data_IF_456166119729
#
_entry.id   IF_456166119729
#
_cell.length_a   1.000
_cell.length_b   1.000
_cell.length_c   1.000
_cell.angle_alpha   90.00
_cell.angle_beta   90.00
_cell.angle_gamma   90.00
#
_symmetry.space_group_name_H-M   'P 1'
#
loop_
_entity.id
_entity.type
_entity.pdbx_description
1 polymer ?
#
# COMPACT_ATOMS: atom_id res chain seq x y z
N UNK A 1 12.85 -40.11 66.14
CA UNK A 1 13.22 -40.17 67.36
C UNK A 1 14.51 -39.23 67.43
N UNK A 2 14.79 -38.39 66.64
CA UNK A 2 15.33 -37.19 67.72
C UNK A 2 16.78 -37.64 68.81
N UNK A 3 17.77 -36.58 68.27
CA UNK A 3 19.00 -35.76 69.39
C UNK A 3 20.27 -36.57 69.39
N UNK A 4 21.21 -35.88 68.34
CA UNK A 4 21.95 -34.98 69.26
C UNK A 4 23.11 -36.07 70.17
N UNK A 5 24.71 -35.96 69.11
CA UNK A 5 25.71 -36.43 69.88
C UNK A 5 26.75 -35.57 69.48
N UNK A 6 27.83 -35.56 70.71
CA UNK A 6 29.46 -34.53 70.84
C UNK A 6 29.71 -33.33 70.62
N UNK A 7 29.72 -32.65 71.86
CA UNK A 7 31.02 -31.85 72.06
C UNK A 7 32.19 -32.79 71.99
N UNK A 8 33.15 -32.10 71.90
CA UNK A 8 34.94 -32.34 72.13
C UNK A 8 35.32 -33.25 71.73
N UNK A 9 36.46 -32.89 71.81
CA UNK A 9 38.32 -33.41 70.89
C UNK A 9 38.39 -32.55 69.81
N UNK A 10 40.07 -31.60 69.82
CA UNK A 10 40.79 -32.36 70.19
C UNK A 10 42.11 -31.02 70.50
N UNK A 11 42.64 -31.09 71.62
CA UNK A 11 43.74 -30.16 72.30
C UNK A 11 45.16 -29.79 71.07
N UNK A 12 45.48 -28.38 71.04
CA UNK A 12 46.79 -28.52 71.10
C UNK A 12 47.87 -29.00 69.80
N UNK A 13 48.84 -27.99 69.92
CA UNK A 13 50.10 -27.92 68.80
C UNK A 13 50.14 -27.25 67.11
N UNK A 14 50.98 -26.12 66.85
CA UNK A 14 51.78 -25.60 67.54
C UNK A 14 52.28 -24.57 66.54
N UNK A 15 53.25 -23.27 67.88
CA UNK A 15 53.24 -21.70 67.86
C UNK A 15 54.00 -21.55 65.99
N UNK A 16 54.09 -20.70 65.96
CA UNK A 16 55.10 -19.73 65.05
C UNK A 16 54.68 -18.28 65.10
N UNK A 17 55.63 -17.46 66.15
CA UNK A 17 56.15 -16.09 65.28
C UNK A 17 55.41 -15.31 64.28
N UNK A 18 55.14 -13.80 64.74
CA UNK A 18 55.55 -12.89 64.56
C UNK A 18 54.83 -11.64 64.01
N UNK A 19 55.21 -10.35 64.81
CA UNK A 19 55.32 -8.74 64.39
C UNK A 19 53.70 -8.00 64.58
N UNK A 20 53.27 -7.67 65.11
CA UNK A 20 52.19 -6.55 64.47
C UNK A 20 52.62 -5.59 63.90
N UNK A 21 52.32 -4.90 63.03
CA UNK A 21 52.77 -4.10 62.03
C UNK A 21 51.45 -3.18 61.61
N UNK A 22 50.83 -2.57 62.24
CA UNK A 22 49.93 -1.64 61.44
C UNK A 22 50.42 -0.63 60.42
N UNK A 23 50.07 -1.27 59.32
CA UNK A 23 50.07 -0.59 58.25
C UNK A 23 48.87 0.08 57.78
N UNK A 24 48.57 1.46 58.21
CA UNK A 24 47.21 2.10 57.94
C UNK A 24 47.27 2.30 56.30
N UNK A 25 45.94 1.36 55.83
CA UNK A 25 45.48 1.58 54.52
C UNK A 25 44.42 3.01 54.61
N UNK A 26 44.75 3.45 53.87
CA UNK A 26 44.32 5.20 53.48
C UNK A 26 42.46 4.46 52.50
N UNK A 27 41.89 5.29 53.07
CA UNK A 27 40.19 5.12 52.57
C UNK A 27 40.60 5.53 51.34
N UNK A 28 39.65 4.30 50.23
CA UNK A 28 39.69 4.82 48.68
C UNK A 28 39.09 6.03 48.80
N UNK A 29 39.07 7.23 47.79
CA UNK A 29 38.63 8.83 47.54
C UNK A 29 37.02 7.88 46.90
N UNK A 30 36.45 8.60 47.25
CA UNK A 30 34.51 8.45 46.46
C UNK A 30 35.07 9.09 45.48
N UNK A 31 34.67 7.95 43.97
CA UNK A 31 34.32 8.45 42.58
C UNK A 31 33.81 9.26 42.33
N UNK A 32 34.07 9.86 41.81
CA UNK A 32 33.69 11.15 41.90
C UNK A 32 32.54 10.48 40.40
N UNK A 33 31.20 10.90 40.39
CA UNK A 33 29.98 10.38 39.71
C UNK A 33 30.50 11.47 38.32
N UNK A 34 30.57 11.02 37.14
CA UNK A 34 30.88 12.06 35.74
C UNK A 34 28.92 11.97 35.97
N UNK A 35 28.45 13.58 35.69
CA UNK A 35 27.38 13.52 34.89
C UNK A 35 26.72 12.73 33.60
N UNK A 36 26.37 11.76 34.03
CA UNK A 36 25.33 11.68 32.73
C UNK A 36 24.91 12.75 32.00
N UNK A 37 25.35 12.41 30.63
CA UNK A 37 24.84 13.57 29.50
C UNK A 37 23.16 13.34 29.39
N UNK A 38 22.96 14.83 29.77
CA UNK A 38 21.72 14.91 29.62
C UNK A 38 20.90 14.75 27.55
N UNK A 39 19.88 13.86 27.91
CA UNK A 39 19.57 13.64 26.35
C UNK A 39 19.02 14.77 25.81
N UNK A 40 19.79 14.98 24.48
CA UNK A 40 20.16 16.42 23.37
C UNK A 40 18.35 16.15 22.93
N UNK A 41 18.30 17.84 23.65
CA UNK A 41 16.71 17.92 23.00
C UNK A 41 16.29 17.05 21.82
N UNK A 42 14.86 16.41 21.49
CA UNK A 42 14.95 16.02 20.19
C UNK A 42 14.46 16.81 19.31
N UNK A 43 14.90 16.48 18.28
CA UNK A 43 14.87 17.50 17.11
C UNK A 43 13.29 18.35 16.77
N UNK A 44 13.47 19.27 17.12
CA UNK A 44 11.61 19.96 16.56
C UNK A 44 11.48 18.72 15.40
N UNK A 45 9.89 18.57 15.51
CA UNK A 45 9.54 17.80 13.91
C UNK A 45 9.36 19.09 12.65
N UNK A 46 10.44 18.52 11.73
CA UNK A 46 10.40 19.51 10.99
C UNK A 46 9.05 19.62 10.37
N UNK A 47 8.97 21.20 9.82
CA UNK A 47 7.78 21.63 9.17
C UNK A 47 7.70 21.15 7.71
N UNK A 48 6.84 20.31 7.20
CA UNK A 48 6.82 19.77 5.85
C UNK A 48 6.44 20.79 5.12
N UNK A 49 6.61 21.58 4.02
CA UNK A 49 5.72 22.18 2.94
C UNK A 49 5.11 21.85 1.76
N UNK A 50 3.67 21.35 2.42
CA UNK A 50 3.61 20.47 1.23
C UNK A 50 3.36 20.71 -0.64
N UNK A 51 3.20 21.83 -0.28
CA UNK A 51 3.15 22.91 -1.58
C UNK A 51 4.84 22.70 -2.38
N UNK A 52 5.77 23.05 -1.33
CA UNK A 52 7.34 22.76 -1.86
C UNK A 52 7.34 21.60 -2.84
N UNK A 53 7.19 20.16 -1.44
CA UNK A 53 7.11 18.95 -2.01
C UNK A 53 6.63 18.50 -2.96
N UNK A 54 5.42 18.51 -3.02
CA UNK A 54 4.47 18.52 -4.44
C UNK A 54 5.17 19.28 -5.73
N UNK A 55 5.54 20.60 -5.57
CA UNK A 55 6.07 20.78 -6.43
C UNK A 55 7.42 20.91 -7.63
N UNK A 56 7.92 19.83 -6.17
CA UNK A 56 9.53 19.62 -7.03
C UNK A 56 9.59 17.96 -7.37
N UNK A 57 9.04 17.19 -6.32
CA UNK A 57 9.06 15.56 -5.89
C UNK A 57 8.46 14.52 -6.85
N UNK A 58 7.85 15.54 -7.94
CA UNK A 58 7.31 14.81 -9.17
C UNK A 58 6.01 15.38 -10.29
N UNK A 59 6.21 14.87 -10.83
CA UNK A 59 4.56 15.18 -11.97
C UNK A 59 3.59 15.30 -11.49
N UNK A 60 3.13 16.21 -10.05
CA UNK A 60 2.14 16.00 -9.47
C UNK A 60 1.41 17.99 -9.58
N UNK A 61 1.73 18.24 -10.42
CA UNK A 61 1.36 19.85 -10.84
C UNK A 61 -0.48 19.68 -10.93
N UNK A 62 -0.91 18.84 -11.70
CA UNK A 62 -2.66 18.43 -11.97
C UNK A 62 -3.03 18.17 -10.44
N UNK A 63 -2.39 17.53 -8.93
CA UNK A 63 -3.18 17.03 -8.14
C UNK A 63 -2.70 18.43 -7.62
N UNK A 64 -1.52 19.16 -7.26
CA UNK A 64 -1.53 20.29 -6.51
C UNK A 64 -2.36 21.31 -6.96
N UNK A 65 -2.90 21.91 -8.43
CA UNK A 65 -3.34 22.89 -9.11
C UNK A 65 -4.77 22.18 -8.30
N UNK A 66 -5.64 21.18 -8.25
CA UNK A 66 -6.90 20.88 -7.62
C UNK A 66 -6.67 20.86 -6.20
N UNK A 67 -5.56 20.72 -5.49
CA UNK A 67 -5.66 21.08 -4.06
C UNK A 67 -5.74 22.34 -3.51
N UNK A 68 -4.94 22.94 -4.41
CA UNK A 68 -5.03 25.19 -4.16
C UNK A 68 -6.45 25.87 -4.51
N UNK A 69 -6.99 24.99 -5.96
CA UNK A 69 -8.73 25.26 -6.23
C UNK A 69 -9.66 25.29 -5.06
N UNK A 70 -9.44 23.83 -4.49
CA UNK A 70 -10.66 23.40 -4.03
C UNK A 70 -9.93 23.91 -2.19
N UNK A 71 -8.87 24.58 -2.08
CA UNK A 71 -8.55 24.54 -0.69
C UNK A 71 -8.26 23.24 0.02
N UNK A 72 -8.39 22.50 -0.42
CA UNK A 72 -7.69 21.23 0.28
C UNK A 72 -6.22 21.08 1.26
N UNK A 73 -5.47 22.07 0.64
CA UNK A 73 -4.21 21.90 0.45
C UNK A 73 -4.09 22.55 1.89
N UNK A 74 -4.86 23.52 2.36
CA UNK A 74 -4.75 23.91 3.86
C UNK A 74 -5.09 23.00 4.67
N UNK A 75 -5.73 22.47 4.25
CA UNK A 75 -6.54 21.11 5.31
C UNK A 75 -5.46 20.02 5.71
N UNK A 76 -4.78 19.45 4.19
CA UNK A 76 -3.51 18.41 4.46
C UNK A 76 -2.58 18.94 5.04
N UNK A 77 -1.53 20.26 5.00
CA UNK A 77 -0.99 20.92 5.77
C UNK A 77 -0.97 21.31 7.20
N UNK A 78 -2.03 21.41 7.70
CA UNK A 78 -2.89 21.42 8.48
C UNK A 78 -2.59 20.20 9.80
N UNK A 79 -3.35 19.31 9.02
CA UNK A 79 -3.24 17.89 9.61
C UNK A 79 -1.82 17.72 9.66
N UNK A 80 -1.00 17.91 8.67
CA UNK A 80 0.23 17.66 9.18
C UNK A 80 1.09 18.02 9.93
N UNK A 81 0.99 19.37 10.22
CA UNK A 81 1.59 20.42 11.33
C UNK A 81 0.95 20.51 12.64
N UNK A 82 -0.09 20.49 12.68
CA UNK A 82 -0.79 20.85 13.96
C UNK A 82 -2.02 19.74 14.82
N UNK A 83 -1.07 18.53 14.21
CA UNK A 83 -2.00 17.24 14.79
C UNK A 83 -0.66 15.92 14.85
N UNK A 84 -1.00 15.37 16.31
CA UNK A 84 -0.15 14.24 16.26
C UNK A 84 -0.18 13.19 15.73
N UNK A 85 -1.57 13.25 15.12
CA UNK A 85 -1.77 11.91 14.02
C UNK A 85 -0.88 11.54 13.03
N UNK A 86 -0.25 12.82 12.41
CA UNK A 86 0.44 12.90 10.94
C UNK A 86 -1.00 12.86 9.90
N UNK A 87 -0.37 12.56 8.44
CA UNK A 87 -1.19 12.57 7.13
C UNK A 87 -0.19 11.55 6.42
N UNK A 88 -1.45 10.66 5.62
CA UNK A 88 -0.79 10.29 4.49
C UNK A 88 -1.63 10.30 3.29
N UNK A 89 -0.84 10.59 2.38
CA UNK A 89 -1.48 11.34 0.76
C UNK A 89 -1.31 10.92 -0.11
N UNK A 90 -1.77 10.06 -0.93
CA UNK A 90 -1.74 9.30 -2.26
C UNK A 90 -1.93 10.04 -3.33
N UNK A 91 -0.46 10.26 -3.91
CA UNK A 91 -0.77 11.53 -5.27
C UNK A 91 -0.72 10.85 -6.56
N UNK A 92 -1.64 11.08 -7.04
CA UNK A 92 -1.46 10.60 -8.16
C UNK A 92 -1.21 11.38 -9.38
N UNK A 93 -0.12 10.59 -10.39
CA UNK A 93 0.47 11.67 -11.48
C UNK A 93 0.00 11.85 -12.47
N UNK A 94 0.60 13.10 -12.99
CA UNK A 94 -0.36 13.66 -13.83
C UNK A 94 -0.51 12.83 -15.28
N UNK A 95 0.11 12.46 -15.45
CA UNK A 95 -0.38 10.84 -16.32
C UNK A 95 -1.61 10.16 -15.95
N UNK A 96 -2.05 10.10 -14.86
CA UNK A 96 -3.13 9.34 -14.18
C UNK A 96 -4.40 10.40 -15.15
N UNK A 97 -4.30 11.44 -14.15
CA UNK A 97 -5.36 12.40 -14.90
C UNK A 97 -5.47 12.46 -16.27
N UNK A 98 -4.97 12.37 -16.89
CA UNK A 98 -4.67 12.01 -18.51
C UNK A 98 -5.19 10.96 -19.08
N UNK A 99 -5.08 9.87 -17.89
CA UNK A 99 -5.53 8.62 -18.65
C UNK A 99 -6.92 8.20 -18.08
N UNK A 100 -7.49 9.31 -17.74
CA UNK A 100 -8.75 9.32 -16.69
C UNK A 100 -9.71 9.72 -17.76
N UNK A 101 -10.21 9.37 -19.00
CA UNK A 101 -11.22 9.65 -19.84
C UNK A 101 -12.74 9.27 -19.37
N UNK A 102 -13.74 8.66 -18.34
CA UNK A 102 -14.28 8.02 -17.57
C UNK A 102 -14.29 7.53 -16.35
N UNK A 103 -14.75 8.05 -15.33
CA UNK A 103 -16.06 9.46 -15.59
C UNK A 103 -14.96 10.55 -15.38
N UNK A 104 -15.41 11.83 -16.23
CA UNK A 104 -15.02 12.87 -16.01
C UNK A 104 -15.14 14.01 -14.89
N UNK A 105 -14.17 14.61 -14.80
CA UNK A 105 -13.77 14.98 -12.90
C UNK A 105 -14.53 16.57 -13.04
N UNK A 106 -14.60 17.22 -14.75
CA UNK A 106 -15.27 18.27 -14.88
C UNK A 106 -16.74 17.91 -14.82
N UNK A 107 -17.34 16.86 -14.54
CA UNK A 107 -18.88 16.81 -14.22
C UNK A 107 -19.22 16.96 -12.68
N UNK A 108 -18.22 16.86 -11.83
CA UNK A 108 -18.24 17.32 -10.26
C UNK A 108 -18.63 18.52 -10.01
N UNK A 109 -19.65 18.72 -9.16
CA UNK A 109 -19.75 19.99 -8.16
C UNK A 109 -18.36 19.98 -7.32
N UNK A 110 -18.63 21.52 -7.55
CA UNK A 110 -16.95 21.71 -5.95
C UNK A 110 -16.79 21.00 -5.11
N UNK A 111 -18.21 20.60 -4.12
CA UNK A 111 -17.80 20.05 -3.02
C UNK A 111 -17.91 19.04 -3.44
N UNK A 112 -18.69 17.87 -4.88
CA UNK A 112 -17.44 16.58 -4.92
C UNK A 112 -16.35 16.88 -5.65
N UNK A 113 -15.98 17.39 -5.88
CA UNK A 113 -14.02 17.89 -6.36
C UNK A 113 -13.47 17.82 -5.02
N UNK A 114 -13.84 18.76 -4.20
CA UNK A 114 -13.16 18.93 -2.48
C UNK A 114 -13.60 17.25 -1.72
N UNK A 115 -14.53 16.67 -2.02
CA UNK A 115 -14.68 15.27 -1.13
C UNK A 115 -13.77 14.63 -2.02
N UNK A 116 -13.51 14.68 -4.02
CA UNK A 116 -12.83 13.21 -4.17
C UNK A 116 -11.17 13.81 -3.92
N UNK A 117 -10.66 15.07 -3.85
CA UNK A 117 -9.43 15.48 -3.47
C UNK A 117 -8.94 15.26 -1.86
N UNK A 118 -10.17 15.23 -0.80
CA UNK A 118 -9.88 14.72 0.27
C UNK A 118 -9.65 12.99 0.53
N UNK A 119 -10.50 12.91 -0.70
CA UNK A 119 -10.21 11.11 -0.73
C UNK A 119 -8.94 10.33 -0.50
N UNK A 120 -7.74 11.32 -1.46
CA UNK A 120 -6.61 11.02 -1.69
C UNK A 120 -5.56 11.02 -0.11
N UNK A 121 -6.76 11.41 1.00
CA UNK A 121 -5.71 11.45 2.11
C UNK A 121 -6.29 10.92 3.38
N UNK A 122 -5.27 10.31 4.47
CA UNK A 122 -6.01 9.47 5.33
C UNK A 122 -5.13 10.66 6.75
N UNK A 123 -5.78 10.57 8.06
CA UNK A 123 -5.98 11.43 9.07
C UNK A 123 -4.85 10.61 9.64
N UNK A 124 -4.10 9.95 9.38
CA UNK A 124 -3.36 9.19 10.27
C UNK A 124 -2.05 8.87 9.11
N UNK A 125 -0.53 9.30 9.58
CA UNK A 125 0.49 8.60 9.22
C UNK A 125 0.75 6.77 9.03
N UNK A 126 0.73 6.40 8.05
CA UNK A 126 0.60 5.08 8.08
C UNK A 126 2.09 4.90 7.06
N UNK A 127 3.38 4.24 7.68
CA UNK A 127 4.75 3.48 6.37
C UNK A 127 3.78 2.26 5.46
N UNK A 128 5.29 2.42 4.56
CA UNK A 128 4.79 1.08 3.72
C UNK A 128 4.38 -0.20 4.81
N UNK A 129 5.28 -0.05 5.70
CA UNK A 129 4.84 -1.32 6.39
C UNK A 129 3.54 -1.77 7.06
N UNK A 130 3.06 -0.70 7.45
CA UNK A 130 1.76 -0.64 7.99
C UNK A 130 0.23 -1.15 7.31
N UNK A 131 0.52 -0.74 5.83
CA UNK A 131 -0.19 -1.05 4.64
C UNK A 131 -0.42 -2.41 4.97
N UNK A 132 0.17 -3.24 5.04
CA UNK A 132 0.02 -5.02 5.45
C UNK A 132 -0.94 -5.12 6.39
N UNK A 133 -0.73 -4.70 7.57
CA UNK A 133 -1.51 -4.51 8.49
C UNK A 133 -3.08 -4.12 8.37
N UNK A 134 -3.31 -2.87 7.25
CA UNK A 134 -4.23 -2.59 7.02
C UNK A 134 -5.17 -3.47 6.36
N UNK A 135 -4.14 -4.40 5.11
CA UNK A 135 -4.84 -4.85 4.48
C UNK A 135 -5.90 -6.83 5.59
N UNK A 136 -5.52 -6.49 6.61
CA UNK A 136 -6.38 -7.57 7.39
C UNK A 136 -7.08 -6.72 8.04
N UNK A 137 -7.34 -6.00 8.45
CA UNK A 137 -8.40 -4.80 8.65
C UNK A 137 -9.77 -4.53 8.65
N UNK A 138 -9.67 -4.36 7.50
CA UNK A 138 -10.76 -3.83 6.33
C UNK A 138 -10.47 -2.22 5.85
N UNK A 139 -12.15 -1.64 5.46
CA UNK A 139 -12.07 -0.27 4.69
C UNK A 139 -11.21 0.72 5.76
N UNK A 140 -10.44 1.59 5.35
CA UNK A 140 -9.93 2.83 6.49
C UNK A 140 -10.63 3.94 5.68
N UNK A 141 -11.11 4.66 6.44
CA UNK A 141 -11.89 5.84 6.47
C UNK A 141 -10.21 6.96 6.02
N UNK A 142 -11.20 7.76 5.02
CA UNK A 142 -9.94 9.06 4.33
C UNK A 142 -10.57 10.56 5.17
N UNK A 143 -9.77 11.58 4.85
CA UNK A 143 -10.34 13.12 5.16
C UNK A 143 -11.29 13.14 4.46
N UNK A 144 -12.18 12.66 3.50
CA UNK A 144 -13.38 13.14 3.25
C UNK A 144 -14.27 12.39 4.00
N UNK A 145 -14.16 11.46 4.88
CA UNK A 145 -15.42 11.15 5.96
C UNK A 145 -15.52 9.96 6.11
N UNK A 146 -16.37 9.21 6.71
CA UNK A 146 -16.62 7.84 7.46
C UNK A 146 -16.95 7.13 5.88
N UNK A 147 -17.95 7.76 5.23
CA UNK A 147 -18.38 7.64 4.18
C UNK A 147 -17.60 7.05 2.96
N UNK A 148 -16.11 7.62 3.25
CA UNK A 148 -15.07 7.35 2.21
C UNK A 148 -13.71 6.51 2.62
N UNK A 149 -14.25 5.45 2.07
CA UNK A 149 -13.10 4.36 2.72
C UNK A 149 -12.35 3.59 1.72
N UNK A 150 -11.36 3.45 1.62
CA UNK A 150 -9.85 3.00 1.20
C UNK A 150 -10.12 1.95 1.39
N UNK A 151 -9.87 0.73 0.61
CA UNK A 151 -9.48 -1.02 0.98
C UNK A 151 -7.81 -1.17 0.37
N UNK A 152 -7.06 -1.81 1.26
CA UNK A 152 -5.69 -1.49 1.32
C UNK A 152 -5.65 -3.59 0.81
N UNK A 153 -4.60 -4.12 -0.12
CA UNK A 153 -4.19 -5.49 -0.11
C UNK A 153 -2.76 -5.00 -0.64
N UNK A 154 -2.00 -6.26 0.29
CA UNK A 154 -0.39 -6.24 0.19
C UNK A 154 -0.27 -7.43 -0.94
N UNK A 155 -0.19 -7.16 -2.37
CA UNK A 155 0.52 -8.34 -3.24
C UNK A 155 1.88 -8.93 -2.91
N UNK A 156 2.52 -9.60 -1.96
CA UNK A 156 4.46 -9.67 -1.91
C UNK A 156 4.93 -8.37 -1.94
N UNK A 157 4.50 -7.71 -1.33
CA UNK A 157 5.43 -6.54 -0.67
C UNK A 157 4.70 -5.16 -1.70
N UNK A 158 4.00 -5.39 -2.94
CA UNK A 158 3.78 -4.20 -3.39
C UNK A 158 1.78 -3.43 -2.78
N UNK A 159 1.47 -2.57 -2.29
CA UNK A 159 0.73 -2.37 -1.56
C UNK A 159 -0.41 -2.02 -2.87
N UNK A 160 -1.82 -2.40 -2.91
CA UNK A 160 -2.58 -1.99 -3.84
C UNK A 160 -4.02 -0.96 -2.83
N UNK A 161 -4.35 -0.20 -3.79
CA UNK A 161 -5.64 0.27 -2.94
C UNK A 161 -6.79 0.31 -4.08
N UNK A 162 -7.59 0.27 -3.17
CA UNK A 162 -9.29 0.26 -3.79
C UNK A 162 -10.34 0.69 -3.47
N UNK A 163 -10.76 1.71 -3.94
CA UNK A 163 -12.08 3.05 -4.22
C UNK A 163 -13.11 2.62 -4.31
N UNK A 164 -13.53 0.89 -4.53
CA UNK A 164 -14.62 0.63 -4.87
C UNK A 164 -14.84 0.69 -6.91
N UNK A 165 -14.78 1.82 -7.37
CA UNK A 165 -14.13 2.49 -8.75
C UNK A 165 -12.94 2.46 -9.11
N UNK A 166 -12.00 2.33 -8.72
CA UNK A 166 -10.61 2.81 -9.20
C UNK A 166 -9.61 1.50 -7.91
N UNK A 167 -8.84 0.63 -8.54
CA UNK A 167 -7.89 0.00 -8.28
C UNK A 167 -6.67 0.55 -8.42
N UNK A 168 -5.59 0.79 -7.47
CA UNK A 168 -4.06 1.34 -7.98
C UNK A 168 -3.39 0.65 -7.59
N UNK A 169 -2.19 0.65 -7.45
CA UNK A 169 -0.67 0.55 -7.01
C UNK A 169 0.04 1.79 -6.59
N UNK A 170 0.27 1.84 -5.16
CA UNK A 170 1.34 2.13 -4.67
C UNK A 170 2.77 1.96 -5.81
N UNK A 171 3.02 2.75 -6.24
CA UNK A 171 4.19 3.40 -7.34
C UNK A 171 5.38 3.82 -7.06
N UNK A 172 5.54 4.73 -6.05
CA UNK A 172 6.57 5.34 -5.40
C UNK A 172 6.51 5.90 -3.80
N UNK A 173 7.40 5.84 -3.26
CA UNK A 173 7.26 6.42 -1.70
C UNK A 173 8.25 7.80 -2.03
N UNK A 174 7.28 8.92 -2.36
CA UNK A 174 8.25 10.28 -2.21
C UNK A 174 8.59 11.00 -1.69
N UNK A 175 7.77 10.64 -0.32
CA UNK A 175 8.10 10.80 0.87
C UNK A 175 7.41 10.61 2.46
N UNK A 176 7.92 9.52 3.36
CA UNK A 176 7.66 8.73 4.53
C UNK A 176 8.31 8.80 5.81
N UNK A 177 8.32 9.81 6.34
CA UNK A 177 8.59 10.39 7.49
C UNK A 177 7.24 10.95 8.48
N UNK A 178 7.74 10.25 9.43
CA UNK A 178 6.70 11.08 10.59
C UNK A 178 6.47 12.44 10.89
N UNK A 179 5.86 13.52 10.47
CA UNK A 179 4.39 13.00 10.45
C UNK A 179 3.80 12.98 9.21
N UNK A 180 4.05 12.94 7.73
CA UNK A 180 4.30 13.10 6.82
C UNK A 180 4.90 11.85 5.67
N UNK A 181 3.54 11.02 5.21
CA UNK A 181 3.51 9.79 4.18
C UNK A 181 3.16 10.61 2.90
N UNK A 182 3.74 10.88 1.93
CA UNK A 182 3.37 10.67 0.30
C UNK A 182 3.67 9.74 -0.46
N UNK A 183 2.63 9.33 -0.91
CA UNK A 183 2.83 8.03 -1.74
C UNK A 183 2.33 8.15 -3.65
N UNK A 184 3.18 7.99 -4.34
CA UNK A 184 2.75 8.11 -5.63
C UNK A 184 2.08 6.77 -6.53
N UNK A 185 0.57 7.44 -6.49
CA UNK A 185 -0.23 6.20 -7.41
C UNK A 185 -0.24 6.75 -9.08
N UNK A 186 -0.38 5.31 -9.23
CA UNK A 186 -0.91 5.18 -11.20
C UNK A 186 -2.04 5.93 -11.72
N UNK A 187 -3.17 5.65 -10.47
CA UNK A 187 -3.99 6.17 -11.42
C UNK A 187 -5.19 6.89 -9.91
N UNK A 188 -5.91 8.03 -10.77
CA UNK A 188 -6.76 8.86 -9.45
C UNK A 188 -7.36 7.74 -8.38
N UNK A 189 -7.73 8.16 -7.28
CA UNK A 189 -8.44 7.46 -6.80
C UNK A 189 -10.36 7.54 -6.78
N UNK A 190 -11.33 7.32 -7.63
CA UNK A 190 -12.74 7.24 -7.28
C UNK A 190 -13.65 6.74 -6.42
N UNK A 191 -13.85 7.80 -5.21
CA UNK A 191 -15.02 6.97 -4.47
C UNK A 191 -16.18 6.60 -4.71
N UNK A 192 -16.86 5.22 -4.18
CA UNK A 192 -17.96 5.12 -5.06
C UNK A 192 -19.46 6.26 -4.17
N UNK A 193 -18.95 6.54 -3.11
CA UNK A 193 -20.19 7.69 -3.21
C UNK A 193 -20.31 8.89 -3.61
N UNK A 194 -19.53 9.02 -4.45
CA UNK A 194 -19.49 10.04 -5.38
C UNK A 194 -20.24 9.44 -6.71
N UNK A 195 -19.54 8.16 -7.71
CA UNK A 195 -19.55 7.48 -8.83
C UNK A 195 -21.00 6.48 -9.07
N UNK A 196 -21.23 6.14 -7.49
CA UNK A 196 -22.11 5.01 -7.27
C UNK A 196 -21.61 3.34 -7.61
N UNK A 197 -22.20 2.66 -7.79
CA UNK A 197 -22.04 1.22 -7.93
C UNK A 197 -21.89 0.95 -9.05
N UNK A 198 -22.47 1.63 -10.16
CA UNK A 198 -22.93 1.32 -11.44
C UNK A 198 -21.05 1.63 -12.42
N UNK A 199 -19.87 0.69 -12.34
CA UNK A 199 -18.84 1.29 -13.13
C UNK A 199 -18.93 0.79 -14.47
N UNK A 200 -19.02 1.91 -15.27
CA UNK A 200 -18.88 1.64 -16.68
C UNK A 200 -18.08 0.77 -17.30
N UNK A 201 -18.21 -0.03 -18.56
CA UNK A 201 -17.31 -1.25 -18.64
C UNK A 201 -15.90 -0.66 -19.27
N UNK A 202 -14.57 -0.81 -18.81
CA UNK A 202 -13.80 -0.22 -19.17
C UNK A 202 -12.93 -0.27 -20.61
N UNK A 203 -12.57 0.62 -21.08
CA UNK A 203 -12.37 0.50 -22.64
C UNK A 203 -11.01 -0.39 -22.70
N UNK A 204 -11.25 -1.49 -23.64
CA UNK A 204 -10.54 -2.53 -23.85
C UNK A 204 -8.95 -1.71 -23.71
N UNK A 205 -8.39 -1.92 -23.05
CA UNK A 205 -6.51 -1.68 -22.86
C UNK A 205 -6.53 -1.85 -24.90
N UNK A 206 -5.46 -0.33 -25.03
CA UNK A 206 -5.04 -0.66 -26.45
C UNK A 206 -4.18 -2.15 -26.73
N UNK A 207 -4.61 -2.32 -27.72
CA UNK A 207 -3.80 -3.62 -28.01
C UNK A 207 -2.04 -3.56 -28.33
N UNK A 208 -1.21 -4.13 -28.52
CA UNK A 208 -0.11 -4.15 -28.35
C UNK A 208 0.04 -3.41 -29.97
N UNK A 209 0.46 -2.29 -30.56
CA UNK A 209 0.30 -2.00 -31.77
C UNK A 209 1.76 -3.10 -32.66
N UNK A 210 1.15 -3.44 -33.80
CA UNK A 210 1.77 -4.55 -34.64
C UNK A 210 2.89 -3.79 -35.03
N UNK A 211 4.27 -4.38 -34.86
CA UNK A 211 5.55 -3.54 -35.09
C UNK A 211 5.63 -4.36 -36.58
N UNK A 212 4.99 -2.99 -37.80
CA UNK A 212 5.19 -2.97 -39.33
C UNK A 212 6.60 -2.81 -39.50
N UNK A 213 7.26 -4.16 -40.13
CA UNK A 213 8.79 -4.45 -40.18
C UNK A 213 8.40 -4.00 -41.98
N UNK A 214 9.34 -2.84 -42.54
CA UNK A 214 9.06 -2.25 -43.58
C UNK A 214 9.96 -3.55 -44.64
N UNK A 215 8.38 -3.97 -44.95
CA UNK A 215 9.01 -5.05 -46.83
C UNK A 215 9.43 -4.02 -47.74
N UNK A 216 10.50 -4.48 -48.84
CA UNK A 216 11.20 -3.82 -49.95
C UNK A 216 10.43 -3.44 -50.94
N UNK A 217 10.87 -2.69 -51.82
CA UNK A 217 9.91 -1.93 -53.25
C UNK A 217 9.57 -3.01 -54.10
N UNK A 218 9.28 -2.38 -54.99
CA UNK A 218 8.74 -2.73 -56.88
C UNK A 218 7.84 -3.83 -56.88
N UNK A 219 7.14 -3.52 -58.27
CA UNK A 219 6.00 -3.14 -58.63
C UNK A 219 4.74 -3.30 -59.57
N UNK A 220 3.45 -2.90 -59.31
CA UNK A 220 2.67 -3.03 -59.62
C UNK A 220 2.10 -3.46 -60.91
N UNK A 221 1.06 -4.15 -60.82
CA UNK A 221 0.00 -4.44 -62.17
C UNK A 221 -1.60 -4.51 -61.80
N UNK A 222 -2.11 -3.16 -62.08
CA UNK A 222 -3.80 -3.34 -62.21
C UNK A 222 -4.06 -4.22 -63.46
N UNK A 223 -5.87 -4.93 -62.66
CA UNK A 223 -6.58 -4.98 -63.84
C UNK A 223 -7.92 -5.08 -63.35
N UNK A 224 -9.11 -3.75 -63.55
CA UNK A 224 -10.45 -4.93 -63.39
C UNK A 224 -11.14 -5.60 -63.33
N UNK A 225 -11.81 -6.04 -63.11
CA UNK A 225 -12.95 -7.27 -63.58
C UNK A 225 -14.31 -7.21 -62.44
N UNK A 226 -15.21 -6.60 -63.27
CA UNK A 226 -16.64 -7.11 -62.45
C UNK A 226 -17.54 -8.25 -62.66
N UNK A 227 -18.33 -8.44 -61.37
CA UNK A 227 -19.59 -9.09 -61.92
C UNK A 227 -19.67 -10.49 -61.42
N UNK A 228 -20.75 -10.59 -60.42
CA UNK A 228 -21.60 -11.62 -59.98
C UNK A 228 -21.52 -12.58 -59.58
N UNK A 229 -22.25 -13.54 -58.47
CA UNK A 229 -22.97 -14.60 -57.80
C UNK A 229 -22.77 -15.47 -59.07
N UNK A 230 -22.67 -16.69 -58.14
CA UNK A 230 -24.03 -17.56 -57.84
C UNK A 230 -23.03 -18.82 -57.21
N UNK A 231 -23.71 -19.08 -56.46
CA UNK A 231 -24.06 -20.65 -54.96
C UNK A 231 -24.24 -21.56 -55.65
N UNK A 232 -22.81 -22.61 -55.25
CA UNK A 232 -23.55 -24.00 -55.51
C UNK A 232 -22.23 -25.17 -54.66
N UNK A 233 -22.26 -25.31 -53.47
CA UNK A 233 -22.11 -27.05 -52.77
C UNK A 233 -22.99 -27.59 -53.86
N UNK A 234 -22.04 -29.63 -53.90
CA UNK A 234 -21.79 -29.89 -52.79
C UNK A 234 -20.94 -31.04 -52.95
N UNK A 235 -19.90 -31.24 -51.79
CA UNK A 235 -19.71 -32.87 -51.51
C UNK A 235 -18.70 -33.68 -51.91
N UNK A 236 -18.01 -33.38 -50.26
CA UNK A 236 -17.35 -35.04 -50.17
C UNK A 236 -15.58 -35.57 -50.59
N UNK A 237 -15.11 -36.18 -49.54
CA UNK A 237 -14.21 -37.24 -49.57
C UNK A 237 -12.24 -36.50 -50.05
N UNK A 238 -11.47 -36.50 -49.36
CA UNK A 238 -11.31 -37.27 -48.10
C UNK A 238 -9.90 -37.36 -47.34
N UNK A 239 -9.86 -36.92 -46.33
CA UNK A 239 -8.64 -38.12 -45.50
C UNK A 239 -7.69 -37.23 -43.79
N UNK A 240 -7.50 -38.27 -43.14
CA UNK A 240 -7.32 -37.87 -41.49
C UNK A 240 -5.85 -38.35 -41.37
N UNK A 241 -5.30 -37.77 -39.95
CA UNK A 241 -4.97 -38.34 -38.83
C UNK A 241 -5.29 -37.07 -37.85
N UNK A 242 -6.48 -37.84 -37.18
CA UNK A 242 -5.92 -38.61 -35.56
C UNK A 242 -4.87 -38.30 -34.23
N UNK A 243 -5.22 -37.73 -33.16
CA UNK A 243 -6.25 -38.26 -32.26
C UNK A 243 -5.32 -37.95 -30.40
N UNK A 244 -6.28 -37.38 -29.65
CA UNK A 244 -6.65 -37.80 -28.69
C UNK A 244 -7.35 -36.60 -27.29
N UNK A 245 -8.24 -37.18 -26.91
CA UNK A 245 -9.26 -36.52 -25.88
C UNK A 245 -9.46 -37.52 -25.41
N UNK A 246 -9.55 -37.24 -23.69
CA UNK A 246 -9.60 -38.08 -22.73
C UNK A 246 -9.92 -37.14 -21.44
N UNK A 247 -11.51 -36.76 -21.11
CA UNK A 247 -12.43 -37.55 -20.43
C UNK A 247 -12.57 -36.80 -19.43
N UNK A 248 -13.76 -36.46 -19.22
CA UNK A 248 -15.04 -36.74 -17.90
C UNK A 248 -14.71 -36.74 -16.56
N UNK A 249 -15.69 -35.92 -15.83
CA UNK A 249 -17.13 -36.06 -15.70
C UNK A 249 -18.07 -35.26 -15.32
N UNK A 250 -19.26 -34.62 -15.61
CA UNK A 250 -20.11 -34.50 -14.12
C UNK A 250 -21.39 -35.12 -14.14
N UNK A 251 -22.93 -35.09 -13.64
CA UNK A 251 -23.61 -36.17 -12.71
C UNK A 251 -23.35 -36.17 -11.76
N UNK A 252 -24.55 -36.64 -10.86
CA UNK A 252 -25.75 -36.22 -10.44
C UNK A 252 -26.20 -36.42 -9.13
N UNK A 253 -27.42 -35.15 -9.22
CA UNK A 253 -28.94 -35.17 -8.23
C UNK A 253 -28.84 -35.70 -6.60
N UNK A 254 -29.49 -34.44 -5.85
CA UNK A 254 -30.28 -34.15 -5.00
C UNK A 254 -30.87 -35.81 -4.37
N UNK A 255 -30.46 -35.03 -2.65
CA UNK A 255 -31.76 -35.73 -1.93
C UNK A 255 -32.46 -34.95 -0.70
N UNK A 256 -33.43 -34.91 -0.56
CA UNK A 256 -33.93 -34.32 0.23
C UNK A 256 -34.10 -33.90 1.45
N UNK A 257 -35.00 -32.83 1.92
CA UNK A 257 -34.99 -32.06 3.58
C UNK A 257 -35.25 -33.00 4.61
N UNK A 258 -34.97 -32.52 5.99
CA UNK A 258 -35.86 -32.70 7.06
C UNK A 258 -34.75 -33.14 8.00
N UNK A 259 -34.40 -31.93 8.83
CA UNK A 259 -33.43 -31.90 10.00
C UNK A 259 -33.72 -30.63 10.77
N UNK A 260 -35.29 -30.89 11.26
CA UNK A 260 -35.69 -29.87 12.45
C UNK A 260 -35.41 -30.88 13.62
N UNK A 261 -34.39 -30.70 14.81
CA UNK A 261 -34.49 -31.24 16.02
C UNK A 261 -33.11 -31.40 16.51
N UNK A 262 -33.13 -31.01 18.40
CA UNK A 262 -31.86 -31.56 18.70
C UNK A 262 -30.21 -30.83 18.16
N UNK A 263 -29.66 -29.74 19.12
CA UNK A 263 -29.21 -29.57 20.34
C UNK A 263 -29.45 -27.95 20.82
#
# INVERSE_FOLDING_TARGET
>A
MEFSRASMISCFALLLCSSLAYGASSPPAPMAMSPSPTPAPAPAPEYVNLTYLLSVAGPFHTFLNYLESTKVLDTFQNQANNTDQGITIFVPKDSAFKALKKPSLSNLTNDQLKSLILFHAMPKFYSLADFNKLSTKGPVSTLAGSQYSLNFTDNSGTVHLDSGWSKTKVSSAVHSTDPVAIYQVDKVLLPEAIFGTDIPPMPPAPAPAPDISPAADAPSAETKGKGSSSKAEPSTSSSHRIMNFGTWNQLLLALFGGWVMFF
#
